data_IF_425756005739
#
_entry.id   IF_425756005739
#
_cell.length_a   1.000
_cell.length_b   1.000
_cell.length_c   1.000
_cell.angle_alpha   90.00
_cell.angle_beta   90.00
_cell.angle_gamma   90.00
#
_symmetry.space_group_name_H-M   'P 1'
#
loop_
_entity.id
_entity.type
_entity.pdbx_description
1 polymer ?
#
# COMPACT_ATOMS: atom_id res chain seq x y z
N UNK A 1 -50.03 1.44 -32.63
CA UNK A 1 -49.22 1.76 -31.24
C UNK A 1 -47.95 1.49 -31.72
N UNK A 2 -46.90 2.43 -31.68
CA UNK A 2 -45.78 2.20 -32.05
C UNK A 2 -45.25 2.23 -30.47
N UNK A 3 -44.59 1.06 -30.16
CA UNK A 3 -43.46 1.26 -28.44
C UNK A 3 -41.67 1.61 -29.48
N UNK A 4 -42.15 2.66 -28.76
CA UNK A 4 -40.46 3.41 -28.73
C UNK A 4 -39.76 2.81 -27.93
N UNK A 5 -38.51 2.02 -28.39
CA UNK A 5 -37.29 1.63 -27.63
C UNK A 5 -36.83 2.69 -26.82
N UNK A 6 -37.28 2.49 -25.41
CA UNK A 6 -36.19 3.35 -24.51
C UNK A 6 -34.91 2.88 -24.06
N UNK A 7 -34.34 2.48 -24.46
CA UNK A 7 -32.64 2.18 -24.56
C UNK A 7 -31.91 3.37 -23.88
N UNK A 8 -32.36 3.87 -22.94
CA UNK A 8 -31.46 4.59 -22.24
C UNK A 8 -29.95 4.33 -21.99
N UNK A 9 -29.08 4.78 -23.39
CA UNK A 9 -27.51 4.69 -23.16
C UNK A 9 -27.20 5.39 -22.04
N UNK A 10 -26.58 4.63 -20.81
CA UNK A 10 -25.92 5.21 -19.45
C UNK A 10 -24.71 5.60 -20.25
N UNK A 11 -24.22 6.98 -20.01
CA UNK A 11 -22.83 7.10 -20.30
C UNK A 11 -21.60 6.44 -19.78
N UNK A 12 -21.34 5.23 -20.32
CA UNK A 12 -20.55 4.63 -19.67
C UNK A 12 -19.51 5.67 -19.39
N UNK A 13 -18.88 6.24 -17.77
CA UNK A 13 -17.66 6.61 -17.60
C UNK A 13 -16.44 5.95 -18.60
N UNK A 14 -15.91 6.65 -19.22
CA UNK A 14 -15.19 5.48 -20.01
C UNK A 14 -13.97 6.72 -18.92
N UNK A 15 -13.88 5.16 -17.99
CA UNK A 15 -12.67 5.30 -16.90
C UNK A 15 -11.32 5.80 -17.74
N UNK A 16 -10.57 6.84 -17.76
CA UNK A 16 -9.30 7.37 -18.48
C UNK A 16 -8.20 6.01 -17.65
N UNK A 17 -7.50 5.28 -18.87
CA UNK A 17 -6.64 4.18 -18.11
C UNK A 17 -5.66 4.71 -17.56
N UNK A 18 -5.11 4.12 -16.47
CA UNK A 18 -4.54 4.72 -15.46
C UNK A 18 -2.73 4.85 -16.39
N UNK A 19 -2.17 5.83 -15.74
CA UNK A 19 -0.44 6.14 -16.38
C UNK A 19 -0.07 4.83 -15.71
N UNK A 20 0.69 4.06 -16.56
CA UNK A 20 1.34 3.07 -16.34
C UNK A 20 3.07 3.31 -15.95
N UNK A 21 2.82 2.77 -14.65
CA UNK A 21 4.91 2.57 -14.49
C UNK A 21 5.30 1.84 -14.32
N UNK A 22 6.50 1.96 -15.47
CA UNK A 22 6.99 0.82 -15.86
C UNK A 22 8.12 -0.02 -14.75
N UNK A 23 8.66 1.01 -14.41
CA UNK A 23 10.00 0.90 -13.03
C UNK A 23 9.71 1.43 -11.71
N UNK A 24 10.01 1.09 -10.80
CA UNK A 24 9.92 1.12 -9.64
C UNK A 24 11.28 2.24 -9.54
N UNK A 25 10.87 3.51 -8.49
CA UNK A 25 11.76 4.65 -8.09
C UNK A 25 11.86 5.21 -7.28
N UNK A 26 12.68 5.80 -6.66
CA UNK A 26 12.81 6.59 -5.14
C UNK A 26 12.52 7.72 -5.83
N UNK A 27 11.97 8.14 -4.69
CA UNK A 27 11.15 9.60 -5.35
C UNK A 27 11.97 10.63 -3.70
N UNK A 28 12.54 11.05 -3.69
CA UNK A 28 12.55 12.79 -2.41
C UNK A 28 11.66 13.27 -2.85
N UNK A 29 10.93 14.28 -1.19
CA UNK A 29 10.42 14.91 -1.49
C UNK A 29 10.27 15.84 0.26
N UNK A 30 10.40 17.26 0.26
CA UNK A 30 10.53 17.25 1.26
C UNK A 30 9.77 17.54 2.48
N UNK A 31 9.76 17.09 3.76
CA UNK A 31 9.06 16.64 4.62
C UNK A 31 8.11 17.76 5.13
N UNK A 32 7.43 17.95 5.24
CA UNK A 32 6.52 19.31 6.43
C UNK A 32 6.64 19.26 7.53
N UNK A 33 7.07 18.33 8.44
CA UNK A 33 7.12 18.44 9.91
C UNK A 33 9.33 18.01 10.11
N UNK A 34 9.87 18.23 9.53
CA UNK A 34 11.28 18.09 9.04
C UNK A 34 11.74 18.48 8.73
N UNK A 35 12.60 19.11 8.90
CA UNK A 35 13.76 20.35 7.62
C UNK A 35 14.49 19.20 6.84
N UNK A 36 14.17 17.84 6.45
CA UNK A 36 14.80 16.57 5.75
C UNK A 36 13.89 16.38 5.10
N UNK A 37 14.37 15.68 3.82
CA UNK A 37 13.91 15.47 2.69
C UNK A 37 13.81 13.61 3.49
N UNK A 38 12.31 13.40 2.82
CA UNK A 38 11.72 11.66 2.96
C UNK A 38 11.76 11.38 1.85
N UNK A 39 12.19 9.98 1.87
CA UNK A 39 12.20 9.01 0.46
C UNK A 39 10.70 8.22 0.60
N UNK A 40 10.56 8.54 -0.53
CA UNK A 40 9.41 7.41 -1.05
C UNK A 40 9.75 6.78 -2.23
N UNK A 41 8.77 5.50 -2.21
CA UNK A 41 8.71 4.61 -3.52
C UNK A 41 7.76 4.92 -4.07
N UNK A 42 7.78 5.22 -5.29
CA UNK A 42 6.82 4.71 -6.29
C UNK A 42 7.55 3.20 -7.03
N UNK A 43 5.92 2.29 -6.59
CA UNK A 43 5.71 1.18 -7.01
C UNK A 43 5.59 0.84 -8.52
N UNK A 44 6.21 0.12 -9.62
CA UNK A 44 5.72 -0.23 -10.80
C UNK A 44 4.19 -1.10 -10.57
N UNK A 45 3.49 -1.25 -11.59
CA UNK A 45 2.26 -1.54 -11.55
C UNK A 45 2.10 -2.98 -11.18
N UNK A 46 3.41 -3.89 -11.30
CA UNK A 46 3.21 -5.35 -10.94
C UNK A 46 3.70 -5.10 -9.39
N UNK A 47 4.92 -4.71 -9.23
CA UNK A 47 5.27 -4.77 -7.51
C UNK A 47 4.24 -3.74 -6.58
N UNK A 48 3.10 -3.16 -7.40
CA UNK A 48 2.11 -2.59 -6.66
C UNK A 48 0.72 -3.19 -6.57
N UNK A 49 0.66 -4.18 -8.04
CA UNK A 49 -0.64 -5.50 -7.24
C UNK A 49 -0.10 -6.28 -6.42
N UNK A 50 1.10 -6.50 -6.31
CA UNK A 50 1.90 -7.65 -5.59
C UNK A 50 1.71 -6.82 -4.38
N UNK A 51 2.14 -5.94 -3.84
CA UNK A 51 1.72 -5.13 -2.67
C UNK A 51 0.14 -5.05 -2.42
N UNK A 52 -0.60 -4.38 -3.21
CA UNK A 52 -2.34 -4.85 -2.49
C UNK A 52 -2.55 -6.14 -2.00
N UNK A 53 -2.00 -6.85 -3.30
CA UNK A 53 -2.61 -8.88 -2.77
C UNK A 53 -2.08 -8.74 -1.33
N UNK A 54 -0.60 -8.79 -1.13
CA UNK A 54 -0.21 -9.15 0.47
C UNK A 54 -0.88 -8.27 1.28
N UNK A 55 -1.49 -6.69 1.24
CA UNK A 55 -1.91 -5.59 1.75
C UNK A 55 -3.47 -7.21 2.24
N UNK A 56 -3.76 -7.47 1.57
CA UNK A 56 -5.05 -7.68 1.41
C UNK A 56 -5.25 -8.82 2.31
N UNK A 57 -4.00 -9.96 2.08
CA UNK A 57 -4.17 -11.26 2.20
C UNK A 57 -3.89 -10.83 3.93
N UNK A 58 -2.79 -10.18 4.08
CA UNK A 58 -2.78 -9.93 6.01
C UNK A 58 -3.84 -9.21 6.78
N UNK A 59 -4.57 -8.35 5.89
CA UNK A 59 -5.78 -7.87 6.54
C UNK A 59 -6.90 -9.14 6.82
N UNK A 60 -7.20 -10.18 5.68
CA UNK A 60 -7.90 -10.94 5.98
C UNK A 60 -7.67 -11.73 7.09
N UNK A 61 -6.14 -12.28 7.44
CA UNK A 61 -5.61 -13.25 7.76
C UNK A 61 -5.61 -12.65 9.26
N UNK A 62 -4.91 -11.60 9.35
CA UNK A 62 -4.83 -11.13 11.04
C UNK A 62 -6.74 -11.39 12.06
N UNK A 63 -7.43 -11.59 10.70
CA UNK A 63 -8.73 -11.42 11.75
C UNK A 63 -9.79 -12.91 11.20
N UNK A 64 -8.94 -13.70 10.39
CA UNK A 64 -9.38 -14.92 10.31
C UNK A 64 -9.07 -15.77 11.68
N UNK A 65 -9.97 -16.62 11.89
CA UNK A 65 -9.92 -17.37 13.43
C UNK A 65 -9.66 -18.81 12.84
N UNK A 66 -10.12 -19.25 11.22
CA UNK A 66 -10.63 -20.58 10.92
C UNK A 66 -8.92 -21.60 10.68
N UNK A 67 -7.99 -20.65 10.66
CA UNK A 67 -6.40 -21.44 10.37
C UNK A 67 -6.01 -20.37 11.89
N UNK A 68 -5.82 -20.89 13.09
CA UNK A 68 -5.45 -20.53 14.47
C UNK A 68 -3.89 -20.28 14.15
N UNK A 69 -3.46 -20.84 13.40
CA UNK A 69 -1.22 -21.25 13.01
C UNK A 69 -1.37 -19.74 12.72
N UNK A 70 -1.85 -19.73 11.66
CA UNK A 70 -1.47 -18.42 10.76
C UNK A 70 -1.87 -16.99 11.48
N UNK A 71 -2.74 -16.99 12.63
CA UNK A 71 -4.27 -16.10 13.06
C UNK A 71 -2.48 -15.44 14.35
N UNK A 72 -2.36 -16.40 14.85
CA UNK A 72 -1.37 -16.21 15.58
C UNK A 72 -0.11 -15.64 15.13
N UNK A 73 0.01 -16.40 14.40
CA UNK A 73 1.69 -15.71 14.18
C UNK A 73 1.99 -14.51 13.54
N UNK A 74 0.98 -14.51 12.61
CA UNK A 74 0.66 -12.64 12.04
C UNK A 74 0.52 -11.85 13.00
N UNK A 75 -0.40 -12.14 14.40
CA UNK A 75 -0.94 -11.00 14.96
C UNK A 75 0.28 -10.82 15.77
N UNK A 76 0.95 -12.25 16.55
CA UNK A 76 2.47 -12.07 16.95
C UNK A 76 3.11 -10.67 16.24
N UNK A 77 3.50 -10.98 14.77
CA UNK A 77 4.67 -10.05 14.34
C UNK A 77 4.15 -9.26 14.08
N UNK A 78 2.89 -8.73 14.09
CA UNK A 78 2.11 -7.36 13.71
C UNK A 78 1.70 -6.33 15.39
N UNK A 79 2.60 -7.10 16.47
CA UNK A 79 1.82 -6.23 17.84
C UNK A 79 3.77 -6.01 17.98
N UNK A 80 4.71 -6.32 17.59
CA UNK A 80 5.85 -6.08 17.20
C UNK A 80 6.02 -4.29 17.29
N UNK A 81 7.32 -3.61 17.55
CA UNK A 81 7.68 -2.35 17.10
C UNK A 81 8.11 -2.49 15.71
N UNK A 82 7.65 -1.27 15.04
CA UNK A 82 8.42 -1.13 13.76
C UNK A 82 9.34 -0.34 13.46
N UNK A 83 9.73 0.43 14.63
CA UNK A 83 10.75 1.59 14.79
C UNK A 83 10.28 2.67 13.93
N UNK A 84 9.00 2.90 13.75
CA UNK A 84 8.74 4.12 12.73
C UNK A 84 7.89 4.86 14.27
N UNK A 85 8.36 6.33 14.03
CA UNK A 85 7.34 7.19 14.71
C UNK A 85 6.18 7.52 14.19
N UNK A 86 5.14 7.43 14.92
CA UNK A 86 3.55 7.83 14.68
C UNK A 86 3.65 8.97 14.58
N UNK A 87 3.74 9.96 13.94
CA UNK A 87 2.98 11.34 14.18
C UNK A 87 1.51 11.66 15.09
N UNK A 88 0.84 10.73 14.56
CA UNK A 88 -0.99 10.94 14.75
C UNK A 88 -0.97 9.98 16.11
N UNK A 89 -0.59 9.39 16.81
CA UNK A 89 -0.75 8.68 17.84
C UNK A 89 0.47 9.51 18.59
N UNK A 90 1.54 9.77 18.47
CA UNK A 90 2.99 10.10 19.31
C UNK A 90 3.54 9.06 19.82
N UNK A 91 3.62 8.08 19.28
CA UNK A 91 4.17 7.03 19.99
C UNK A 91 5.25 6.38 18.60
N UNK A 92 6.11 5.58 19.03
CA UNK A 92 6.95 4.33 18.12
C UNK A 92 5.28 3.65 17.49
N UNK A 93 5.32 3.43 16.54
CA UNK A 93 4.04 2.45 16.23
C UNK A 93 4.73 0.45 15.77
N UNK A 94 4.01 0.26 16.10
CA UNK A 94 3.90 -1.27 15.86
C UNK A 94 4.09 -1.31 14.28
N UNK A 95 4.14 -2.92 14.22
CA UNK A 95 4.09 -3.50 12.01
C UNK A 95 2.62 -3.24 11.99
N UNK A 96 1.57 -3.72 13.40
CA UNK A 96 0.13 -3.01 12.96
C UNK A 96 -0.31 -2.20 12.48
N UNK A 97 -0.16 -1.16 13.55
CA UNK A 97 -0.29 0.56 12.84
C UNK A 97 0.59 0.75 11.53
N UNK A 98 1.97 0.21 11.38
CA UNK A 98 2.03 0.32 9.85
C UNK A 98 0.94 0.14 8.91
N UNK A 99 0.64 -1.33 8.98
CA UNK A 99 -0.07 -1.90 7.99
C UNK A 99 -1.63 -1.10 7.60
N UNK A 100 -1.87 -1.06 9.09
CA UNK A 100 -3.08 0.21 9.00
C UNK A 100 -2.96 0.86 8.19
N UNK A 101 -2.02 2.28 8.69
CA UNK A 101 -1.85 3.70 7.98
C UNK A 101 -1.52 3.09 6.30
N UNK A 102 -0.52 1.62 6.07
CA UNK A 102 -0.53 1.44 4.68
C UNK A 102 -1.69 1.35 3.63
N UNK A 103 -3.02 0.59 4.73
CA UNK A 103 -3.90 0.40 3.95
C UNK A 103 -4.73 1.37 3.87
N UNK A 104 -5.02 2.25 4.36
CA UNK A 104 -5.19 3.62 3.92
C UNK A 104 -4.95 4.39 3.10
N UNK A 105 -3.70 4.47 3.22
CA UNK A 105 -2.79 4.91 1.66
C UNK A 105 -3.14 4.47 0.72
N UNK A 106 -3.15 2.96 0.53
CA UNK A 106 -3.48 1.81 -0.87
C UNK A 106 -5.18 2.55 -1.15
N UNK A 107 -5.78 3.00 0.02
CA UNK A 107 -7.14 2.93 -0.81
C UNK A 107 -7.14 4.73 -1.34
N UNK A 108 -6.30 5.17 -1.22
CA UNK A 108 -6.55 6.93 -1.54
C UNK A 108 -5.91 6.74 -3.30
N UNK A 109 -6.70 7.63 -4.36
CA UNK A 109 -6.35 8.41 -5.45
C UNK A 109 -5.06 8.59 -5.24
N UNK A 110 -3.99 7.41 -6.69
CA UNK A 110 -2.39 8.94 -6.28
C UNK A 110 -2.63 9.84 -6.78
N UNK A 111 -1.88 10.56 -5.99
CA UNK A 111 -1.68 11.90 -6.50
C UNK A 111 -1.18 12.41 -7.38
N UNK A 112 -0.24 11.73 -8.17
CA UNK A 112 0.76 11.83 -9.36
C UNK A 112 0.57 10.85 -10.69
N UNK A 113 0.36 9.56 -10.33
CA UNK A 113 0.11 8.82 -11.22
C UNK A 113 -1.81 8.46 -11.56
N UNK A 114 -1.86 9.68 -12.37
CA UNK A 114 -3.45 9.77 -13.37
C UNK A 114 -4.25 8.28 -13.22
N UNK A 115 -5.26 7.67 -12.85
CA UNK A 115 -6.51 6.52 -12.75
C UNK A 115 -5.87 5.17 -11.66
N UNK A 116 -4.63 5.74 -11.10
CA UNK A 116 -4.25 4.59 -10.21
C UNK A 116 -5.02 5.27 -8.66
N UNK A 117 -5.09 3.96 -8.11
CA UNK A 117 -4.74 4.33 -6.59
C UNK A 117 -4.15 3.59 -5.95
N UNK A 118 -3.78 4.14 -4.60
CA UNK A 118 -2.62 4.16 -3.83
C UNK A 118 -1.63 4.81 -3.79
N UNK A 119 -0.93 6.20 -2.76
CA UNK A 119 -0.16 6.89 -2.62
C UNK A 119 1.15 5.96 -2.68
N UNK A 120 2.31 6.49 -2.71
CA UNK A 120 3.78 6.07 -2.51
C UNK A 120 3.78 6.07 -1.21
N UNK A 121 4.35 4.96 -1.27
CA UNK A 121 4.76 4.79 0.10
C UNK A 121 6.34 5.26 0.80
N UNK A 122 6.58 5.57 1.97
CA UNK A 122 7.79 6.05 2.53
C UNK A 122 8.78 4.81 2.77
N UNK A 123 10.10 4.42 2.27
CA UNK A 123 10.95 3.41 2.20
C UNK A 123 11.07 2.94 3.81
N UNK A 124 10.43 3.71 4.72
CA UNK A 124 10.45 3.15 6.21
C UNK A 124 9.73 2.40 5.89
N UNK A 125 8.14 2.89 5.52
CA UNK A 125 6.90 1.90 5.62
C UNK A 125 7.07 0.75 5.03
N UNK A 126 7.56 0.87 3.47
CA UNK A 126 7.56 -0.63 2.84
C UNK A 126 8.45 -1.45 3.40
N UNK A 127 9.97 -0.86 4.09
CA UNK A 127 11.16 -1.83 4.71
C UNK A 127 9.54 -2.61 6.01
N UNK A 128 8.82 -1.68 6.77
CA UNK A 128 8.19 -2.23 7.90
C UNK A 128 7.11 -3.55 7.39
N UNK A 129 6.75 -3.39 5.95
CA UNK A 129 5.90 -3.91 5.35
C UNK A 129 6.63 -5.52 4.57
N UNK A 130 7.82 -5.30 4.26
CA UNK A 130 8.69 -6.29 4.07
C UNK A 130 9.24 -6.95 5.24
N UNK A 131 9.08 -6.97 6.64
CA UNK A 131 8.96 -7.72 7.51
C UNK A 131 8.45 -8.43 7.72
N UNK A 132 7.41 -8.09 7.55
CA UNK A 132 6.08 -8.99 7.74
C UNK A 132 5.93 -9.89 6.84
N UNK A 133 5.85 -9.51 5.62
CA UNK A 133 6.26 -10.36 4.41
C UNK A 133 6.91 -11.24 4.74
N UNK A 134 8.57 -11.11 4.94
CA UNK A 134 9.22 -11.99 5.10
C UNK A 134 9.05 -12.58 6.20
N UNK A 135 8.29 -12.35 7.61
CA UNK A 135 8.37 -13.03 8.84
C UNK A 135 6.96 -14.61 8.25
N UNK A 136 5.94 -13.98 7.68
CA UNK A 136 4.79 -14.68 6.63
C UNK A 136 5.86 -15.75 5.41
N UNK A 137 7.16 -15.50 5.16
CA UNK A 137 7.79 -16.65 4.88
C UNK A 137 7.42 -16.35 3.02
N UNK A 138 6.96 -15.01 2.56
CA UNK A 138 6.72 -14.41 1.21
C UNK A 138 8.23 -13.69 0.44
N UNK A 139 8.30 -13.68 -0.40
CA UNK A 139 9.68 -12.55 -1.20
C UNK A 139 9.15 -10.89 -1.26
N UNK A 140 9.95 -10.61 -0.86
CA UNK A 140 9.72 -8.41 -0.43
C UNK A 140 9.86 -8.50 -1.16
N UNK A 141 9.12 -7.28 -1.49
CA UNK A 141 9.16 -6.15 -2.59
C UNK A 141 10.26 -5.64 -2.95
N UNK A 142 10.90 -5.25 -3.96
CA UNK A 142 11.98 -4.78 -4.17
C UNK A 142 12.30 -3.07 -3.52
N UNK A 143 13.42 -2.47 -3.07
CA UNK A 143 13.18 -1.29 -2.80
C UNK A 143 14.44 -0.58 -3.45
N UNK A 144 14.25 -0.15 -4.43
CA UNK A 144 15.19 0.42 -5.52
C UNK A 144 16.28 0.99 -4.86
N UNK A 145 17.69 0.73 -5.45
CA UNK A 145 19.26 1.67 -4.91
C UNK A 145 18.76 2.94 -5.23
N UNK A 146 19.66 3.58 -4.26
CA UNK A 146 19.86 5.26 -4.92
C UNK A 146 20.89 5.04 -5.90
N UNK A 147 20.77 5.62 -7.10
CA UNK A 147 21.21 5.73 -7.74
C UNK A 147 22.55 6.78 -7.32
N UNK A 148 23.80 5.91 -7.26
CA UNK A 148 25.39 6.34 -6.51
C UNK A 148 25.36 8.20 -7.55
#
# INVERSE_FOLDING_TARGET
MQIADIFETTPTQATAPATLVARSELIERPSKHTQRNVRYVRLCDAEHAELLSYVSAMNIMRTDKSDPTSFITLNNILDRSSGIWGSRLRKFSTLREVLDGVTEKLARAHKWVKGRRGEDLSVEQLTAINVIITAMGCTCIAIPAKEA
#
